data_IF_985606323432
#
_entry.id   IF_985606323432
#
_cell.length_a   1.000
_cell.length_b   1.000
_cell.length_c   1.000
_cell.angle_alpha   90.00
_cell.angle_beta   90.00
_cell.angle_gamma   90.00
#
_symmetry.space_group_name_H-M   'P 1'
#
loop_
_entity.id
_entity.type
_entity.pdbx_description
1 polymer ?
#
# COMPACT_ATOMS: atom_id res chain seq x y z
N UNK A 1 20.05 7.26 20.70
CA UNK A 1 18.86 6.63 21.64
C UNK A 1 18.20 7.27 20.36
N UNK A 2 17.62 6.37 19.37
CA UNK A 2 16.57 6.20 18.29
C UNK A 2 14.71 5.59 19.11
N UNK A 3 14.33 6.70 19.55
CA UNK A 3 13.18 6.31 19.53
C UNK A 3 12.41 5.44 18.70
N UNK A 4 11.64 4.70 20.01
CA UNK A 4 10.82 3.07 18.82
C UNK A 4 9.27 3.88 18.66
N UNK A 5 9.45 4.24 17.54
CA UNK A 5 7.85 4.36 17.15
C UNK A 5 7.59 3.61 16.39
N UNK A 6 6.58 2.71 16.83
CA UNK A 6 5.48 1.92 15.89
C UNK A 6 4.21 2.54 16.11
N UNK A 7 3.64 2.78 15.12
CA UNK A 7 1.46 2.90 14.53
C UNK A 7 1.52 1.97 13.46
N UNK A 8 0.32 1.75 14.23
CA UNK A 8 -0.68 1.21 12.25
C UNK A 8 -2.11 1.88 12.38
N UNK A 9 -2.13 2.17 11.25
CA UNK A 9 -3.56 2.88 10.69
C UNK A 9 -4.17 1.93 9.98
N UNK A 10 -5.53 1.32 10.65
CA UNK A 10 -6.20 0.87 9.58
C UNK A 10 -7.30 1.24 8.61
N UNK A 11 -7.39 1.46 7.65
CA UNK A 11 -8.68 2.23 7.21
C UNK A 11 -10.02 1.11 6.99
N UNK A 12 -11.14 1.06 7.65
CA UNK A 12 -12.13 0.09 8.00
C UNK A 12 -12.86 1.02 6.96
N UNK A 13 -13.75 0.34 5.93
CA UNK A 13 -14.66 1.03 5.14
C UNK A 13 -15.76 1.21 5.62
N UNK A 14 -15.80 1.18 6.82
CA UNK A 14 -17.38 1.35 7.52
C UNK A 14 -17.68 2.54 7.47
N UNK A 15 -17.28 3.94 7.63
CA UNK A 15 -17.25 5.10 7.05
C UNK A 15 -17.88 5.87 6.25
N UNK A 16 -17.12 5.00 4.82
CA UNK A 16 -17.59 5.21 3.59
C UNK A 16 -16.01 6.31 2.81
N UNK A 17 -15.16 6.62 3.75
CA UNK A 17 -13.48 7.28 3.73
C UNK A 17 -12.72 5.89 3.44
N UNK A 18 -13.12 5.55 2.05
CA UNK A 18 -12.10 4.59 1.21
C UNK A 18 -11.08 5.66 0.92
N UNK A 19 -9.71 5.48 1.18
CA UNK A 19 -8.59 6.20 0.68
C UNK A 19 -7.88 4.86 -0.71
N UNK A 20 -8.47 5.39 -1.36
CA UNK A 20 -8.68 4.66 -3.20
C UNK A 20 -7.60 5.89 -3.87
N UNK A 21 -6.53 4.67 -5.10
CA UNK A 21 -5.94 4.92 -5.63
C UNK A 21 -6.26 4.56 -7.00
N UNK A 22 -6.92 4.93 -8.19
CA UNK A 22 -7.81 3.79 -9.39
C UNK A 22 -8.16 2.85 -8.33
N UNK A 23 -8.26 2.06 -8.74
CA UNK A 23 -8.75 0.52 -8.39
C UNK A 23 -8.17 0.03 -7.46
N UNK A 24 -7.26 0.10 -6.21
CA UNK A 24 -6.45 0.00 -5.25
C UNK A 24 -6.73 0.74 -3.63
N UNK A 25 -7.45 0.02 -3.10
CA UNK A 25 -7.85 0.59 -1.43
C UNK A 25 -7.01 0.38 -0.91
N UNK A 26 -6.32 1.42 -0.07
CA UNK A 26 -5.37 0.95 1.02
C UNK A 26 -6.32 0.72 2.40
N UNK A 27 -5.65 -0.52 2.69
CA UNK A 27 -6.36 -1.09 3.85
C UNK A 27 -5.62 -1.28 5.92
N UNK A 28 -4.16 -1.05 5.40
CA UNK A 28 -3.33 -0.92 6.29
C UNK A 28 -2.55 -0.42 6.00
N UNK A 29 -1.85 1.02 7.21
CA UNK A 29 -0.89 1.70 6.74
C UNK A 29 0.49 1.13 8.45
N UNK A 30 1.23 0.65 8.53
CA UNK A 30 2.39 0.27 9.45
C UNK A 30 3.62 0.74 9.37
N UNK A 31 4.16 1.76 10.16
CA UNK A 31 5.28 2.27 10.55
C UNK A 31 6.29 1.28 11.44
N UNK A 32 7.14 0.66 11.05
CA UNK A 32 7.73 0.19 12.67
C UNK A 32 9.60 0.67 12.17
N UNK A 33 9.98 1.25 13.01
CA UNK A 33 11.38 1.77 13.63
C UNK A 33 12.19 1.14 13.94
N UNK A 34 13.39 0.71 13.78
CA UNK A 34 14.27 -0.32 14.37
C UNK A 34 14.66 0.07 15.58
N UNK A 35 14.51 -1.43 16.17
CA UNK A 35 14.33 -1.79 18.09
C UNK A 35 16.12 -1.76 18.02
N UNK A 36 16.82 -2.22 17.30
CA UNK A 36 18.63 -2.47 17.63
C UNK A 36 19.45 -2.17 15.93
N UNK A 37 20.59 -1.52 16.54
CA UNK A 37 21.65 -1.24 15.45
C UNK A 37 21.62 -2.62 14.74
N UNK A 38 21.56 -2.05 13.30
CA UNK A 38 21.56 -3.25 12.64
C UNK A 38 20.40 -3.29 11.63
N UNK A 39 18.93 -3.61 12.22
CA UNK A 39 17.83 -3.59 11.89
C UNK A 39 17.52 -1.73 10.88
N UNK A 40 16.39 -2.34 10.16
CA UNK A 40 15.45 -1.33 9.02
C UNK A 40 14.88 -1.06 9.40
N UNK A 41 14.16 0.53 9.60
CA UNK A 41 13.02 0.78 9.32
C UNK A 41 12.08 0.38 8.24
N UNK A 42 10.90 -0.07 8.68
CA UNK A 42 10.24 -0.59 7.24
C UNK A 42 8.49 -0.04 7.20
N UNK A 43 8.95 1.15 6.56
CA UNK A 43 6.91 1.32 6.29
C UNK A 43 6.42 -0.01 5.38
N UNK A 44 5.02 -0.40 6.04
CA UNK A 44 4.26 -1.20 5.10
C UNK A 44 2.85 -1.07 5.09
N UNK A 45 2.59 -1.08 3.42
CA UNK A 45 1.41 -0.64 2.97
C UNK A 45 0.49 -1.87 2.62
N UNK A 46 -0.17 -1.92 3.01
CA UNK A 46 -1.02 -3.36 2.50
C UNK A 46 -2.41 -2.38 1.81
N UNK A 47 -2.17 -3.05 0.77
CA UNK A 47 -3.33 -2.39 -0.56
C UNK A 47 -3.96 -3.70 -1.40
N UNK A 48 -6.03 -3.61 -1.39
CA UNK A 48 -6.44 -4.32 -2.19
C UNK A 48 -6.84 -4.21 -3.43
N UNK A 49 -6.68 -4.43 -4.55
CA UNK A 49 -7.83 -4.08 -5.63
C UNK A 49 -9.28 -4.26 -5.61
N UNK A 50 -10.25 -3.16 -5.60
CA UNK A 50 -11.40 -3.27 -5.75
C UNK A 50 -11.86 -3.02 -7.28
N UNK A 51 -12.70 -3.62 -7.49
CA UNK A 51 -13.29 -3.34 -8.99
C UNK A 51 -14.14 -2.47 -8.58
N UNK A 52 -14.83 -1.97 -7.76
CA UNK A 52 -16.23 -1.22 -7.01
C UNK A 52 -15.41 0.31 -6.68
N UNK A 53 -14.37 0.77 -6.83
CA UNK A 53 -14.00 1.72 -6.16
C UNK A 53 -12.88 3.19 -7.34
N UNK A 54 -13.20 3.92 -7.14
CA UNK A 54 -12.91 4.99 -8.38
C UNK A 54 -13.23 6.29 -7.36
N UNK A 55 -11.44 6.97 -7.12
CA UNK A 55 -11.26 8.25 -6.55
C UNK A 55 -10.06 8.45 -7.16
N UNK A 56 -9.43 9.54 -6.70
CA UNK A 56 -8.76 11.27 -6.89
C UNK A 56 -7.26 10.27 -5.98
N UNK A 57 -6.46 10.69 -6.84
CA UNK A 57 -4.92 9.73 -6.87
C UNK A 57 -4.57 11.16 -5.36
N UNK A 58 -4.86 11.76 -5.10
CA UNK A 58 -4.56 13.42 -4.43
C UNK A 58 -4.64 13.01 -3.08
N UNK A 59 -6.05 12.57 -2.73
CA UNK A 59 -6.28 12.43 -1.31
C UNK A 59 -5.22 10.92 -0.65
N UNK A 60 -5.11 10.20 -1.22
CA UNK A 60 -4.59 9.07 -1.46
C UNK A 60 -2.47 9.30 -0.96
N UNK A 61 -2.10 10.30 -1.93
CA UNK A 61 -0.78 10.54 -1.55
C UNK A 61 -0.41 11.38 -0.01
N UNK A 62 -1.47 12.15 -0.31
CA UNK A 62 -1.80 12.92 1.32
C UNK A 62 -1.69 12.04 2.53
N UNK A 63 -2.51 11.14 2.28
CA UNK A 63 -2.96 10.16 3.45
C UNK A 63 -1.94 9.78 3.91
N UNK A 64 -0.71 8.83 2.93
CA UNK A 64 0.21 8.27 3.24
C UNK A 64 1.28 9.52 3.88
N UNK A 65 1.05 10.02 3.20
CA UNK A 65 2.48 11.26 4.08
C UNK A 65 1.91 12.07 5.37
N UNK A 66 0.88 11.69 5.72
CA UNK A 66 0.40 12.63 6.96
C UNK A 66 1.27 11.15 8.32
N UNK A 67 1.06 9.60 7.80
CA UNK A 67 1.79 8.51 8.46
C UNK A 67 3.42 8.76 8.58
N UNK A 68 3.68 9.44 7.80
CA UNK A 68 5.63 9.22 7.29
C UNK A 68 5.83 9.93 8.64
N UNK A 69 5.98 9.51 9.63
CA UNK A 69 6.44 10.62 10.87
C UNK A 69 7.67 10.20 11.48
N UNK A 70 8.17 9.54 10.94
CA UNK A 70 9.57 8.68 11.12
C UNK A 70 10.10 8.14 10.13
N UNK A 71 11.30 8.59 10.05
CA UNK A 71 12.38 7.62 8.97
C UNK A 71 12.39 6.20 8.62
N UNK A 72 12.07 5.71 7.52
CA UNK A 72 12.04 4.86 7.17
C UNK A 72 13.34 4.23 5.90
N UNK A 73 13.92 2.77 5.76
CA UNK A 73 14.62 2.55 4.70
C UNK A 73 14.23 1.65 3.69
N UNK A 74 12.90 0.63 4.21
CA UNK A 74 12.35 -0.42 3.66
C UNK A 74 10.75 -0.18 3.44
N UNK A 75 10.28 -0.10 2.26
CA UNK A 75 9.20 0.06 2.02
C UNK A 75 9.11 -1.41 1.55
N UNK A 76 7.54 -2.00 2.54
CA UNK A 76 7.45 -3.05 2.06
C UNK A 76 5.65 -3.07 1.72
N UNK A 77 5.19 -3.37 0.47
CA UNK A 77 3.78 -3.35 -0.03
C UNK A 77 3.31 -4.75 -0.21
N UNK A 78 2.21 -4.97 0.58
CA UNK A 78 1.62 -6.48 0.72
C UNK A 78 -0.18 -5.65 -0.32
N UNK A 79 0.43 -6.60 -1.54
CA UNK A 79 -1.22 -6.51 -2.45
C UNK A 79 -2.17 -7.47 -2.91
N UNK A 80 -3.01 -7.29 -2.52
CA UNK A 80 -4.21 -8.51 -2.74
C UNK A 80 -4.93 -7.87 -4.34
N UNK A 81 -4.46 -8.62 -5.24
CA UNK A 81 -4.73 -8.43 -6.29
C UNK A 81 -5.59 -9.47 -7.15
N UNK A 82 -6.84 -9.18 -7.81
CA UNK A 82 -7.96 -9.97 -8.22
C UNK A 82 -7.64 -10.19 -9.53
N UNK A 83 -6.25 -10.17 -10.40
CA UNK A 83 -5.95 -10.02 -11.25
C UNK A 83 -5.74 -8.69 -12.43
N UNK A 84 -5.85 -7.51 -11.45
CA UNK A 84 -5.40 -6.31 -11.92
C UNK A 84 -3.75 -6.05 -11.91
N UNK A 85 -3.60 -5.29 -12.55
CA UNK A 85 -1.99 -4.70 -13.13
C UNK A 85 -1.78 -4.00 -11.51
N UNK A 86 -0.61 -4.32 -11.07
CA UNK A 86 0.25 -3.67 -10.24
C UNK A 86 0.88 -2.66 -10.17
N UNK A 87 1.69 -2.53 -11.25
CA UNK A 87 2.83 -1.53 -12.12
C UNK A 87 2.28 -0.10 -11.56
N UNK A 88 1.13 0.24 -11.89
CA UNK A 88 0.92 2.06 -12.02
C UNK A 88 1.03 2.21 -10.29
N UNK A 89 -0.09 1.18 -9.66
CA UNK A 89 0.43 1.37 -8.39
C UNK A 89 1.59 1.61 -7.59
N UNK A 90 2.51 0.89 -8.08
CA UNK A 90 4.15 1.26 -7.43
C UNK A 90 4.64 2.00 -7.94
N UNK A 91 4.51 1.97 -9.63
CA UNK A 91 5.32 3.32 -9.71
C UNK A 91 4.38 4.59 -9.32
N UNK A 92 3.14 4.98 -8.88
CA UNK A 92 2.75 6.25 -8.04
C UNK A 92 3.40 6.29 -6.81
N UNK A 93 3.38 5.19 -6.00
CA UNK A 93 4.24 5.06 -4.31
C UNK A 93 5.63 5.76 -4.78
N UNK A 94 6.17 5.24 -5.80
CA UNK A 94 7.53 5.44 -5.87
C UNK A 94 7.77 6.90 -6.70
N UNK A 95 6.69 7.54 -7.21
CA UNK A 95 7.30 8.73 -7.55
C UNK A 95 6.46 9.78 -6.06
N UNK A 96 6.05 9.19 -5.50
CA UNK A 96 6.02 10.10 -3.85
C UNK A 96 7.63 11.02 -3.81
N UNK A 97 7.91 11.84 -3.73
CA UNK A 97 9.04 12.20 -3.03
C UNK A 97 9.34 11.70 -1.95
N UNK A 98 8.50 11.71 -1.16
CA UNK A 98 9.33 11.36 0.50
C UNK A 98 9.52 10.11 0.04
N UNK A 99 9.00 9.23 -0.33
CA UNK A 99 8.57 7.98 -0.44
C UNK A 99 10.50 7.43 -1.01
N UNK A 100 10.08 8.40 -1.94
CA UNK A 100 11.31 8.20 -3.46
C UNK A 100 12.70 8.43 -2.53
N UNK A 101 12.87 9.38 -1.42
CA UNK A 101 14.05 9.83 -0.72
C UNK A 101 14.26 8.80 0.43
N UNK A 102 13.00 8.64 0.97
CA UNK A 102 13.60 7.49 2.28
C UNK A 102 14.15 5.67 1.71
N UNK A 103 13.00 5.36 0.69
CA UNK A 103 12.93 4.13 0.39
C UNK A 103 14.59 3.32 -0.18
N UNK A 104 15.45 2.75 0.19
CA UNK A 104 16.72 2.07 0.04
C UNK A 104 16.53 0.29 -0.71
N UNK A 105 15.37 -0.27 0.12
CA UNK A 105 14.74 -1.19 -0.22
C UNK A 105 13.17 -1.58 -0.35
N UNK A 106 12.81 -2.03 -1.47
CA UNK A 106 11.36 -2.24 -1.83
C UNK A 106 11.44 -3.77 -1.93
N UNK A 107 10.37 -3.95 -0.96
CA UNK A 107 10.01 -5.60 -0.89
C UNK A 107 8.06 -5.42 -1.28
N UNK A 108 7.92 -6.26 -2.17
CA UNK A 108 7.05 -6.29 -3.05
C UNK A 108 6.06 -8.02 -2.97
N UNK A 109 4.70 -7.88 -1.87
CA UNK A 109 4.03 -9.35 -1.66
C UNK A 109 3.29 -9.23 -2.51
N UNK A 110 2.81 -10.00 -3.12
CA UNK A 110 1.80 -10.04 -4.01
C UNK A 110 0.96 -11.54 -4.07
N UNK A 111 -0.39 -11.01 -3.03
CA UNK A 111 -1.41 -12.29 -2.82
C UNK A 111 -2.37 -12.23 -4.02
N UNK A 112 -2.41 -13.52 -4.70
CA UNK A 112 -3.09 -13.70 -5.35
C UNK A 112 -4.17 -14.21 -4.87
N UNK A 113 -5.84 -13.75 -4.90
CA UNK A 113 -6.80 -14.54 -4.85
C UNK A 113 -7.33 -15.64 -5.98
N UNK A 114 -7.16 -17.00 -5.47
CA UNK A 114 -7.49 -17.69 -6.60
C UNK A 114 -9.02 -17.51 -7.17
N UNK A 115 -9.13 -16.75 -7.90
CA UNK A 115 -10.21 -16.47 -8.55
C UNK A 115 -10.21 -17.11 -10.76
N UNK A 116 -10.47 -18.34 -10.11
CA UNK A 116 -10.48 -18.50 -11.55
C UNK A 116 -11.70 -18.20 -12.16
N UNK A 117 -11.63 -17.34 -13.15
CA UNK A 117 -13.19 -17.36 -13.99
C UNK A 117 -13.25 -17.77 -15.10
N UNK A 118 -13.88 -19.01 -14.75
CA UNK A 118 -14.60 -19.90 -15.86
C UNK A 118 -15.56 -18.93 -16.17
N UNK A 119 -15.25 -18.34 -17.36
CA UNK A 119 -16.33 -17.02 -18.13
C UNK A 119 -16.90 -18.52 -19.44
N UNK A 120 -17.66 -19.12 -19.41
CA UNK A 120 -18.35 -19.75 -20.78
C UNK A 120 -19.33 -18.82 -21.37
N UNK A 121 -18.59 -18.74 -22.72
CA UNK A 121 -18.68 -18.12 -23.56
C UNK A 121 -19.93 -18.56 -24.50
N UNK A 122 -20.93 -19.24 -23.73
CA UNK A 122 -22.33 -19.39 -24.45
C UNK A 122 -22.16 -18.78 -26.32
N UNK A 123 -21.40 -19.18 -27.00
CA UNK A 123 -22.33 -18.34 -28.66
C UNK A 123 -23.27 -18.97 -29.12
N UNK A 124 -23.87 -17.87 -29.24
CA UNK A 124 -25.47 -17.88 -30.01
C UNK A 124 -25.59 -18.77 -31.24
#
# INVERSE_FOLDING_TARGET
MVEKVSWNCCYLGLLGHHIVFGLWSLKRLWLQTAERQGQLSSLQIHARADSFLHAQADNFTREIEKHMVAAFSCLELQLRANGHAFGGFVFHLLGMDKIRAATRRLKVILKRSAVILCSDYIRQ
#
